data_IF_991519351198
#
_entry.id   IF_991519351198
#
_cell.length_a   1.000
_cell.length_b   1.000
_cell.length_c   1.000
_cell.angle_alpha   90.00
_cell.angle_beta   90.00
_cell.angle_gamma   90.00
#
_symmetry.space_group_name_H-M   'P 1'
#
loop_
_entity.id
_entity.type
_entity.pdbx_description
1 polymer ?
#
# COMPACT_ATOMS: atom_id res chain seq x y z
N UNK A 1 76.59 36.93 -26.62
CA UNK A 1 77.59 36.28 -25.51
C UNK A 1 75.95 35.27 -24.53
N UNK A 2 76.37 34.23 -23.69
CA UNK A 2 74.97 33.74 -23.28
C UNK A 2 74.18 33.82 -23.16
N UNK A 3 73.39 33.57 -24.36
CA UNK A 3 71.49 32.86 -24.22
C UNK A 3 71.68 31.63 -24.28
N UNK A 4 72.66 30.91 -23.31
CA UNK A 4 72.58 29.10 -24.04
C UNK A 4 72.07 28.25 -22.63
N UNK A 5 71.95 29.20 -21.39
CA UNK A 5 71.34 28.36 -20.54
C UNK A 5 69.61 28.56 -20.31
N UNK A 6 69.16 29.11 -20.82
CA UNK A 6 67.72 29.59 -21.04
C UNK A 6 67.21 28.89 -21.61
N UNK A 7 67.58 28.54 -22.88
CA UNK A 7 66.37 27.36 -24.00
C UNK A 7 66.99 25.93 -23.15
N UNK A 8 67.56 25.46 -22.38
CA UNK A 8 67.86 24.60 -21.92
C UNK A 8 67.01 23.96 -20.57
N UNK A 9 66.73 25.38 -19.93
CA UNK A 9 66.13 25.24 -18.82
C UNK A 9 64.45 25.28 -19.26
N UNK A 10 64.08 25.57 -20.38
CA UNK A 10 62.85 25.97 -20.73
C UNK A 10 62.30 24.34 -21.92
N UNK A 11 63.51 23.90 -22.12
CA UNK A 11 63.17 22.39 -22.86
C UNK A 11 63.37 21.55 -21.34
N UNK A 12 63.90 21.85 -20.91
CA UNK A 12 63.61 20.66 -19.70
C UNK A 12 62.32 20.46 -18.50
N UNK A 13 61.92 22.02 -18.48
CA UNK A 13 60.36 22.73 -17.85
C UNK A 13 59.20 21.84 -18.96
N UNK A 14 59.30 21.72 -20.21
CA UNK A 14 58.56 21.32 -21.38
C UNK A 14 58.67 19.65 -21.32
N UNK A 15 59.46 19.32 -21.02
CA UNK A 15 59.47 17.56 -20.65
C UNK A 15 59.33 17.08 -19.56
N UNK A 16 59.40 18.17 -18.43
CA UNK A 16 59.14 17.32 -17.07
C UNK A 16 57.06 17.54 -17.10
N UNK A 17 56.82 18.86 -17.66
CA UNK A 17 55.47 18.93 -17.89
C UNK A 17 54.72 17.44 -18.77
N UNK A 18 55.85 17.14 -20.07
CA UNK A 18 55.06 15.61 -20.43
C UNK A 18 55.44 14.64 -19.75
N UNK A 19 56.02 14.61 -18.56
CA UNK A 19 56.50 13.76 -17.45
C UNK A 19 55.07 13.14 -16.80
N UNK A 20 55.04 14.18 -16.44
CA UNK A 20 53.62 14.65 -15.43
C UNK A 20 52.46 14.05 -15.92
N UNK A 21 52.10 14.32 -17.13
CA UNK A 21 50.87 14.10 -17.87
C UNK A 21 50.59 12.26 -18.10
N UNK A 22 51.90 11.53 -17.95
CA UNK A 22 52.25 10.14 -18.10
C UNK A 22 52.05 9.15 -16.82
N UNK A 23 52.04 10.08 -15.78
CA UNK A 23 52.42 9.45 -14.54
C UNK A 23 50.88 9.46 -13.94
N UNK A 24 49.82 9.64 -14.77
CA UNK A 24 48.48 9.45 -14.19
C UNK A 24 47.67 8.24 -14.77
N UNK A 25 48.21 7.47 -15.20
CA UNK A 25 47.66 5.93 -15.79
C UNK A 25 48.89 4.49 -15.31
N UNK A 26 49.01 5.05 -13.79
CA UNK A 26 49.30 3.86 -13.37
C UNK A 26 47.86 3.11 -12.67
N UNK A 27 47.45 2.50 -13.53
CA UNK A 27 46.91 1.16 -13.10
C UNK A 27 46.61 1.22 -11.16
N UNK A 28 45.33 1.67 -10.57
CA UNK A 28 45.14 0.98 -9.38
C UNK A 28 44.61 -0.79 -9.74
N UNK A 29 45.32 -1.31 -10.04
CA UNK A 29 44.83 -2.89 -9.53
C UNK A 29 44.71 -2.72 -7.98
N UNK A 30 43.49 -1.90 -8.15
CA UNK A 30 42.74 -2.17 -6.74
C UNK A 30 42.81 -4.23 -7.33
N UNK A 31 43.13 -4.32 -6.75
CA UNK A 31 42.97 -5.77 -6.24
C UNK A 31 40.97 -6.39 -6.52
N UNK A 32 40.76 -6.37 -7.65
CA UNK A 32 39.15 -7.11 -7.62
C UNK A 32 38.94 -7.27 -6.11
N UNK A 33 38.18 -7.23 -5.30
CA UNK A 33 37.92 -8.46 -4.41
C UNK A 33 37.56 -9.43 -5.22
N UNK A 34 38.24 -10.50 -5.40
CA UNK A 34 38.48 -12.35 -5.82
C UNK A 34 36.61 -11.88 -6.05
N UNK A 35 36.13 -11.84 -7.39
CA UNK A 35 34.65 -11.96 -7.71
C UNK A 35 34.22 -12.97 -6.86
N UNK A 36 33.94 -13.44 -5.89
CA UNK A 36 33.40 -14.34 -5.65
C UNK A 36 32.10 -14.52 -6.32
N UNK A 37 32.11 -15.87 -6.66
CA UNK A 37 31.08 -16.01 -7.81
C UNK A 37 29.67 -15.45 -7.50
N UNK A 38 29.25 -14.46 -8.18
CA UNK A 38 28.27 -14.27 -7.78
C UNK A 38 27.21 -14.84 -8.19
N UNK A 39 26.89 -15.66 -7.08
CA UNK A 39 25.63 -16.47 -6.96
C UNK A 39 25.01 -16.34 -7.59
N UNK A 40 24.64 -17.01 -8.83
CA UNK A 40 23.15 -16.70 -9.67
C UNK A 40 22.44 -16.72 -8.81
N UNK A 41 21.80 -15.89 -8.20
CA UNK A 41 20.30 -16.42 -7.66
C UNK A 41 19.53 -16.51 -8.59
N UNK A 42 18.90 -17.74 -9.18
CA UNK A 42 18.21 -17.97 -9.70
C UNK A 42 17.13 -17.19 -9.70
N UNK A 43 16.70 -16.38 -10.60
CA UNK A 43 15.66 -15.39 -10.55
C UNK A 43 14.07 -16.60 -10.16
N UNK A 44 13.35 -16.02 -9.19
CA UNK A 44 12.47 -16.75 -9.19
C UNK A 44 11.43 -17.17 -10.15
N UNK A 45 10.84 -17.89 -10.77
CA UNK A 45 9.43 -17.60 -11.76
C UNK A 45 8.13 -16.87 -11.09
N UNK A 46 8.45 -16.02 -12.50
CA UNK A 46 7.35 -14.69 -12.33
C UNK A 46 6.33 -15.01 -13.08
N UNK A 47 5.47 -15.29 -13.35
CA UNK A 47 3.93 -14.63 -13.90
C UNK A 47 4.06 -13.61 -14.83
N UNK A 48 3.51 -13.28 -16.07
CA UNK A 48 3.43 -12.37 -16.62
C UNK A 48 1.80 -12.34 -17.44
N UNK A 49 1.50 -10.80 -17.78
CA UNK A 49 0.36 -11.13 -18.69
C UNK A 49 0.82 -10.93 -20.08
N UNK A 50 -0.19 -11.35 -20.89
CA UNK A 50 0.45 -11.22 -22.53
C UNK A 50 0.95 -9.71 -22.78
N UNK A 51 1.47 -8.94 -22.46
CA UNK A 51 2.28 -7.98 -23.02
C UNK A 51 3.11 -8.66 -22.41
N UNK A 52 3.64 -9.53 -21.10
CA UNK A 52 5.52 -10.01 -20.74
C UNK A 52 5.64 -9.08 -20.15
N UNK A 53 4.68 -8.25 -19.26
CA UNK A 53 5.07 -7.47 -17.28
C UNK A 53 5.13 -8.46 -16.85
N UNK A 54 5.37 -8.92 -15.73
CA UNK A 54 6.14 -9.47 -14.97
C UNK A 54 4.92 -8.75 -13.72
N UNK A 55 4.55 -9.99 -12.92
CA UNK A 55 3.49 -9.36 -12.11
C UNK A 55 4.34 -9.60 -10.92
N UNK A 56 3.57 -8.84 -9.68
CA UNK A 56 4.89 -8.31 -8.13
C UNK A 56 4.22 -9.77 -7.38
N UNK A 57 5.31 -10.39 -6.91
CA UNK A 57 5.34 -10.91 -5.96
C UNK A 57 5.92 -10.53 -4.60
N UNK A 58 5.36 -11.31 -4.16
CA UNK A 58 6.43 -12.16 -2.26
C UNK A 58 5.30 -12.50 -1.33
N UNK A 59 5.10 -12.37 -0.41
CA UNK A 59 4.77 -12.69 0.87
C UNK A 59 3.56 -11.91 1.58
N UNK A 60 2.31 -11.91 1.35
CA UNK A 60 1.44 -10.76 2.08
C UNK A 60 0.65 -11.87 3.54
N UNK A 61 1.44 -11.69 4.31
CA UNK A 61 0.95 -12.59 5.92
C UNK A 61 1.59 -13.28 6.05
N UNK A 62 0.49 -14.72 5.89
CA UNK A 62 1.18 -16.56 6.01
C UNK A 62 1.13 -16.27 4.67
N UNK A 63 0.26 -15.92 3.23
CA UNK A 63 0.26 -16.55 1.74
C UNK A 63 1.31 -16.01 0.76
N UNK A 64 1.85 -16.65 0.56
CA UNK A 64 2.82 -16.04 -1.08
C UNK A 64 1.66 -16.21 -2.23
N UNK A 65 2.20 -14.75 -3.17
CA UNK A 65 1.41 -14.09 -4.02
C UNK A 65 1.91 -13.68 -4.75
N UNK A 66 1.13 -13.78 -6.08
CA UNK A 66 1.55 -12.90 -7.60
C UNK A 66 0.13 -11.90 -7.64
N UNK A 67 0.77 -10.85 -8.24
CA UNK A 67 -0.18 -9.54 -8.10
C UNK A 67 0.08 -9.54 -9.69
N UNK A 68 -1.31 -9.90 -10.64
CA UNK A 68 -1.59 -9.38 -12.17
C UNK A 68 -0.84 -8.43 -12.20
N UNK A 69 -0.32 -8.31 -13.65
CA UNK A 69 1.00 -6.72 -13.75
C UNK A 69 -0.50 -5.81 -14.25
N UNK A 70 -0.04 -4.54 -14.16
CA UNK A 70 -1.26 -3.54 -13.86
C UNK A 70 -2.20 -3.70 -12.87
N UNK A 71 -2.26 -4.41 -12.05
CA UNK A 71 -3.43 -4.02 -10.90
C UNK A 71 -2.77 -2.75 -10.04
N UNK A 72 -1.67 -2.94 -9.73
CA UNK A 72 -0.55 -1.90 -8.73
C UNK A 72 0.85 -1.25 -9.45
N UNK A 73 0.80 -1.62 -10.38
CA UNK A 73 1.49 -1.05 -11.73
C UNK A 73 3.33 -0.81 -10.93
N UNK A 74 3.04 -2.24 -10.17
CA UNK A 74 4.58 -2.43 -8.85
C UNK A 74 4.87 -1.76 -7.99
N UNK A 75 3.63 -0.86 -7.43
CA UNK A 75 3.41 -0.33 -6.07
C UNK A 75 3.18 -1.39 -4.68
N UNK A 76 4.10 -2.22 -4.96
CA UNK A 76 3.99 -2.71 -3.69
C UNK A 76 5.53 -2.41 -2.69
N UNK A 77 5.21 -1.93 -1.35
CA UNK A 77 6.31 -1.60 -0.07
C UNK A 77 6.67 -2.93 0.20
N UNK A 78 7.39 -3.83 0.27
CA UNK A 78 8.12 -4.75 1.38
C UNK A 78 8.84 -3.95 2.54
N UNK A 79 8.94 -5.28 3.54
CA UNK A 79 9.14 -4.97 4.57
C UNK A 79 10.75 -4.68 4.77
N UNK A 80 10.80 -3.50 5.50
CA UNK A 80 12.21 -3.11 5.66
C UNK A 80 12.75 -2.11 4.39
N UNK A 81 11.75 -2.03 3.65
CA UNK A 81 11.93 -0.87 2.47
C UNK A 81 11.97 0.74 3.03
N UNK A 82 12.68 1.63 3.47
CA UNK A 82 12.79 2.58 3.46
C UNK A 82 11.18 3.87 2.70
N UNK A 83 10.79 4.14 4.11
CA UNK A 83 9.56 4.76 3.52
C UNK A 83 9.78 6.27 2.52
N UNK A 84 8.78 6.41 1.91
CA UNK A 84 9.26 7.96 0.79
C UNK A 84 9.31 9.02 1.32
N UNK A 85 9.37 9.25 3.16
CA UNK A 85 9.69 10.47 3.48
C UNK A 85 11.36 10.15 4.47
N UNK A 86 11.74 8.80 4.44
CA UNK A 86 13.04 8.69 5.02
C UNK A 86 14.00 9.41 4.59
N UNK A 87 14.80 9.93 5.61
CA UNK A 87 16.01 10.57 4.94
C UNK A 87 16.51 10.16 3.63
N UNK A 88 17.00 10.58 2.83
CA UNK A 88 17.67 10.52 1.53
C UNK A 88 19.33 9.56 2.04
N UNK A 89 19.93 9.71 2.45
CA UNK A 89 21.42 8.61 3.39
C UNK A 89 20.82 7.24 3.65
N UNK A 90 19.55 7.04 4.59
CA UNK A 90 19.49 5.95 5.08
C UNK A 90 18.88 5.03 3.24
N UNK A 91 17.91 5.94 2.52
CA UNK A 91 17.52 5.71 0.97
C UNK A 91 19.01 5.19 -0.21
N UNK A 92 20.04 6.12 0.03
CA UNK A 92 20.90 5.90 -0.26
C UNK A 92 21.59 4.40 -0.10
N UNK A 93 21.77 4.17 1.18
CA UNK A 93 22.45 3.21 1.43
C UNK A 93 21.66 2.09 1.41
N UNK A 94 20.46 1.69 1.42
CA UNK A 94 19.44 0.78 1.41
C UNK A 94 19.83 -0.13 -0.04
N UNK A 95 19.98 -1.72 0.28
CA UNK A 95 20.36 -2.57 -1.03
C UNK A 95 18.71 -3.37 -1.01
N UNK A 96 18.10 -3.21 -1.56
CA UNK A 96 16.91 -4.13 -2.06
C UNK A 96 17.24 -5.63 -1.83
N UNK A 97 16.72 -6.64 -0.56
CA UNK A 97 16.72 -7.99 -0.86
C UNK A 97 16.01 -8.57 -2.11
N UNK A 98 16.60 -9.88 -3.17
CA UNK A 98 16.18 -10.74 -3.65
C UNK A 98 14.21 -10.51 -3.87
N UNK A 99 13.96 -10.27 -5.03
CA UNK A 99 12.25 -10.55 -4.74
C UNK A 99 12.42 -12.04 -5.16
N UNK A 100 11.90 -12.58 -3.78
CA UNK A 100 11.53 -14.07 -4.06
C UNK A 100 9.77 -14.04 -3.58
N UNK A 101 9.42 -14.78 -3.40
CA UNK A 101 8.07 -15.61 -2.99
C UNK A 101 7.73 -15.44 -1.40
N UNK A 102 8.97 -15.50 -0.39
CA UNK A 102 9.25 -15.18 0.81
C UNK A 102 9.13 -14.07 1.66
N UNK A 103 9.62 -13.02 0.34
CA UNK A 103 9.96 -11.58 0.56
C UNK A 103 8.82 -10.99 0.92
N UNK A 104 8.74 -10.72 2.29
CA UNK A 104 7.54 -9.65 3.22
C UNK A 104 7.38 -8.79 2.58
N UNK A 105 5.78 -8.72 2.45
CA UNK A 105 5.19 -7.11 1.74
C UNK A 105 4.40 -6.67 3.14
N UNK A 106 5.06 -5.36 3.36
CA UNK A 106 4.29 -4.86 4.23
C UNK A 106 2.93 -4.25 3.84
N UNK A 107 2.37 -3.81 2.57
CA UNK A 107 1.52 -2.93 2.06
C UNK A 107 1.62 -3.03 0.37
N UNK A 108 -0.10 -2.96 0.03
CA UNK A 108 0.27 -2.41 -1.68
C UNK A 108 -1.43 -2.16 -1.54
N UNK A 109 -1.80 -1.52 -2.60
CA UNK A 109 -3.15 -0.75 -2.38
C UNK A 109 -3.19 -0.94 -4.35
N UNK A 110 -4.75 -1.46 -4.72
CA UNK A 110 -5.72 -1.52 -5.60
C UNK A 110 -6.60 -1.34 -5.72
N UNK A 111 -7.77 -1.34 -6.75
CA UNK A 111 -9.25 -0.63 -6.94
C UNK A 111 -9.89 -1.68 -7.64
N UNK A 112 -11.10 -1.68 -7.14
CA UNK A 112 -12.32 -2.88 -7.78
C UNK A 112 -13.46 -2.55 -7.79
N UNK A 113 -14.65 -2.73 -8.05
CA UNK A 113 -15.77 -2.30 -8.90
C UNK A 113 -16.74 -3.29 -8.04
N UNK A 114 -17.55 -2.68 -6.98
CA UNK A 114 -18.39 -3.06 -5.87
C UNK A 114 -19.59 -3.13 -6.98
N UNK A 115 -19.81 -3.13 -7.82
CA UNK A 115 -21.04 -4.32 -8.37
C UNK A 115 -20.79 -5.65 -9.05
N UNK A 116 -19.54 -5.63 -9.50
CA UNK A 116 -19.39 -6.99 -9.99
C UNK A 116 -18.19 -7.36 -9.46
N UNK A 117 -16.93 -7.11 -8.93
CA UNK A 117 -15.86 -7.22 -8.06
C UNK A 117 -15.02 -7.01 -9.40
N UNK A 118 -14.86 -7.03 -10.44
CA UNK A 118 -13.97 -6.25 -11.38
C UNK A 118 -12.54 -5.28 -11.16
N UNK A 119 -11.49 -6.16 -11.30
CA UNK A 119 -10.55 -5.33 -10.53
C UNK A 119 -9.33 -4.17 -11.70
N UNK A 120 -9.54 -2.79 -11.31
CA UNK A 120 -8.93 -1.64 -11.70
C UNK A 120 -7.58 -2.72 -12.21
N UNK A 121 -7.48 -2.81 -13.89
CA UNK A 121 -6.02 -3.10 -14.08
C UNK A 121 -5.68 -1.98 -15.21
N UNK A 122 -4.10 -1.53 -15.21
CA UNK A 122 -4.09 -1.13 -16.44
C UNK A 122 -4.04 -1.57 -17.55
N UNK A 123 -4.38 -0.89 -18.81
CA UNK A 123 -4.33 -1.52 -20.48
C UNK A 123 -5.49 -2.31 -19.94
N UNK A 124 -6.44 -2.25 -19.55
CA UNK A 124 -7.56 -3.09 -20.01
C UNK A 124 -8.74 -2.28 -19.75
N UNK A 125 -9.69 -2.67 -20.24
CA UNK A 125 -11.24 -2.46 -19.69
C UNK A 125 -11.57 -1.85 -19.46
N UNK A 126 -11.12 -2.42 -17.90
CA UNK A 126 -11.70 -1.72 -16.31
C UNK A 126 -10.43 -0.28 -16.33
N UNK A 127 -9.74 -0.25 -17.15
CA UNK A 127 -9.37 1.27 -16.86
C UNK A 127 -10.28 2.52 -17.34
N UNK A 128 -10.71 2.23 -19.00
CA UNK A 128 -11.80 2.63 -19.31
C UNK A 128 -12.55 2.92 -18.54
N UNK A 129 -13.56 1.96 -17.64
CA UNK A 129 -14.49 2.04 -17.22
C UNK A 129 -14.90 2.97 -15.69
N UNK A 130 -13.34 2.69 -15.24
CA UNK A 130 -12.91 3.29 -13.98
C UNK A 130 -13.10 5.24 -14.28
N UNK A 131 -11.81 5.24 -15.45
CA UNK A 131 -12.29 7.19 -16.30
C UNK A 131 -13.51 6.98 -16.75
N UNK A 132 -14.60 6.34 -17.55
CA UNK A 132 -16.23 7.02 -17.61
C UNK A 132 -16.36 7.44 -16.31
N UNK A 133 -16.34 5.95 -15.24
CA UNK A 133 -17.28 6.75 -13.94
C UNK A 133 -16.70 7.54 -13.00
N UNK A 134 -15.47 7.85 -13.30
CA UNK A 134 -14.42 9.17 -12.17
C UNK A 134 -15.44 10.41 -13.52
N UNK A 135 -15.17 10.30 -14.42
CA UNK A 135 -15.63 11.54 -15.20
C UNK A 135 -17.40 11.66 -14.94
N UNK A 136 -17.95 10.75 -15.32
CA UNK A 136 -19.50 10.80 -15.67
C UNK A 136 -20.16 10.93 -13.91
N UNK A 137 -19.77 10.49 -13.30
CA UNK A 137 -20.88 10.37 -11.76
C UNK A 137 -20.08 11.44 -10.80
N UNK A 138 -18.25 11.11 -10.59
CA UNK A 138 -17.85 12.34 -9.49
C UNK A 138 -18.27 13.63 -9.32
N UNK A 139 -18.02 14.03 -10.94
CA UNK A 139 -18.72 15.77 -10.73
C UNK A 139 -20.20 16.07 -10.81
N UNK A 140 -20.66 14.95 -10.74
CA UNK A 140 -22.68 15.18 -10.73
C UNK A 140 -23.22 14.97 -8.91
N UNK A 141 -21.96 14.37 -7.98
CA UNK A 141 -22.06 13.72 -6.32
C UNK A 141 -22.86 12.52 -6.76
N UNK A 142 -22.84 11.92 -7.76
CA UNK A 142 -23.38 10.15 -7.83
C UNK A 142 -22.41 9.97 -7.48
N UNK A 143 -23.42 8.03 -6.60
CA UNK A 143 -22.15 6.82 -5.88
C UNK A 143 -20.82 7.04 -6.93
N UNK A 144 -19.49 7.01 -6.60
CA UNK A 144 -18.68 6.39 -7.03
C UNK A 144 -18.58 4.89 -6.94
N UNK A 145 -18.40 3.90 -8.24
CA UNK A 145 -18.74 2.38 -7.60
C UNK A 145 -17.78 1.67 -7.36
N UNK A 146 -16.28 2.41 -7.31
CA UNK A 146 -15.18 1.81 -7.23
C UNK A 146 -14.55 2.21 -5.38
N UNK A 147 -14.32 0.90 -5.22
CA UNK A 147 -13.36 0.92 -4.02
C UNK A 147 -11.81 1.31 -4.14
N UNK A 148 -11.40 1.50 -2.95
CA UNK A 148 -9.76 1.76 -2.91
C UNK A 148 -9.47 0.95 -1.76
N UNK A 149 -8.84 -0.02 -2.13
CA UNK A 149 -8.05 -1.04 -0.99
C UNK A 149 -6.70 -1.38 -0.98
N UNK A 150 -6.36 -0.93 0.55
CA UNK A 150 -5.42 -0.88 1.00
C UNK A 150 -4.78 -2.70 1.80
N UNK A 151 -4.08 -3.27 1.32
CA UNK A 151 -3.84 -4.85 1.77
C UNK A 151 -2.60 -4.57 3.05
N UNK A 152 -2.58 -5.12 4.28
CA UNK A 152 -1.09 -5.02 4.84
C UNK A 152 -0.92 -6.23 5.45
N UNK A 153 0.00 -6.51 5.33
CA UNK A 153 0.69 -8.00 6.00
C UNK A 153 0.88 -7.73 7.63
N UNK A 154 0.96 -8.56 8.58
CA UNK A 154 0.77 -8.58 10.09
C UNK A 154 1.50 -9.58 10.31
N UNK A 155 3.23 -9.51 10.52
CA UNK A 155 4.38 -10.21 10.55
C UNK A 155 4.79 -10.54 12.20
N UNK A 156 3.90 -9.50 13.12
CA UNK A 156 4.12 -9.49 14.80
C UNK A 156 3.22 -10.40 15.41
N UNK A 157 3.39 -10.78 16.64
CA UNK A 157 2.28 -10.96 18.05
C UNK A 157 1.39 -10.37 17.98
N UNK A 158 0.90 -9.01 17.64
CA UNK A 158 -0.14 -8.48 17.77
C UNK A 158 -1.78 -8.99 17.64
N UNK A 159 -2.30 -8.59 18.55
CA UNK A 159 -3.70 -9.35 18.66
C UNK A 159 -4.30 -9.09 17.21
N UNK A 160 -5.08 -9.40 16.19
CA UNK A 160 -5.76 -9.32 15.13
C UNK A 160 -7.04 -8.86 15.54
N UNK A 161 -6.60 -7.70 15.86
CA UNK A 161 -8.62 -7.13 16.22
C UNK A 161 -8.39 -5.55 16.77
N UNK A 162 -9.26 -4.99 16.42
CA UNK A 162 -9.29 -3.56 17.13
C UNK A 162 -9.60 -2.72 18.54
N UNK A 163 -9.84 -3.86 19.28
CA UNK A 163 -10.81 -3.48 20.59
C UNK A 163 -9.51 -2.21 21.07
N UNK A 164 -8.08 -2.24 21.10
CA UNK A 164 -7.44 -1.29 21.42
C UNK A 164 -7.48 -0.13 20.58
N UNK A 165 -7.64 -0.28 19.21
CA UNK A 165 -7.82 1.09 18.73
C UNK A 165 -9.09 1.61 18.57
N UNK A 166 -10.27 1.05 18.74
CA UNK A 166 -11.52 1.57 19.05
C UNK A 166 -11.73 2.05 19.88
N UNK A 167 -11.08 1.46 21.54
CA UNK A 167 -11.01 2.38 22.97
C UNK A 167 -10.58 3.74 22.60
N UNK A 168 -9.21 3.40 21.98
CA UNK A 168 -8.37 4.06 22.33
C UNK A 168 -8.81 5.64 21.07
N UNK A 169 -9.40 5.94 19.99
CA UNK A 169 -10.06 6.23 19.39
C UNK A 169 -11.27 6.88 20.29
N UNK A 170 -12.15 6.64 20.80
CA UNK A 170 -12.93 6.70 21.74
C UNK A 170 -12.37 8.07 22.58
N UNK A 171 -11.68 7.57 23.37
CA UNK A 171 -10.73 7.83 24.66
C UNK A 171 -10.43 9.65 23.90
N UNK A 172 -9.41 9.61 23.19
CA UNK A 172 -8.51 10.53 22.28
C UNK A 172 -10.00 11.45 21.86
N UNK A 173 -10.94 11.28 20.89
CA UNK A 173 -12.19 11.75 21.04
C UNK A 173 -12.70 12.57 21.99
N UNK A 174 -12.77 11.93 22.99
CA UNK A 174 -13.27 12.23 24.14
C UNK A 174 -12.43 13.65 24.69
N UNK A 175 -11.20 13.16 25.04
CA UNK A 175 -10.61 14.29 25.53
C UNK A 175 -9.68 15.39 24.21
N UNK A 176 -9.79 15.07 23.04
CA UNK A 176 -9.51 16.66 22.20
C UNK A 176 -10.75 17.29 21.66
N UNK A 177 -12.23 16.52 21.65
CA UNK A 177 -12.82 16.88 20.75
C UNK A 177 -14.13 17.14 22.05
N UNK A 178 -14.07 16.43 22.97
CA UNK A 178 -15.30 16.28 23.63
C UNK A 178 -16.65 15.83 23.04
N UNK A 179 -16.32 14.84 22.48
CA UNK A 179 -16.97 14.13 21.56
C UNK A 179 -17.23 12.55 22.32
N UNK A 180 -18.57 12.25 22.44
CA UNK A 180 -18.61 11.05 23.77
C UNK A 180 -19.61 10.19 22.37
N UNK A 181 -19.13 9.19 22.28
CA UNK A 181 -19.43 8.18 21.30
C UNK A 181 -20.38 6.97 21.50
N UNK A 182 -21.68 6.79 21.67
CA UNK A 182 -22.79 7.04 22.20
C UNK A 182 -23.10 5.53 21.78
N UNK A 183 -23.44 3.93 22.04
CA UNK A 183 -23.85 2.77 21.29
C UNK A 183 -25.24 3.22 21.00
N UNK A 184 -26.11 2.77 20.08
CA UNK A 184 -27.26 2.86 19.72
C UNK A 184 -27.81 1.95 19.90
N UNK A 185 -29.25 1.91 20.35
CA UNK A 185 -29.88 0.42 20.54
C UNK A 185 -30.05 -0.53 19.67
N UNK A 186 -30.40 0.11 17.97
CA UNK A 186 -30.37 -0.56 17.22
C UNK A 186 -29.32 -0.88 16.17
N UNK A 187 -28.73 -2.27 15.63
CA UNK A 187 -27.23 -2.21 14.93
C UNK A 187 -28.09 -1.76 13.54
N UNK A 188 -27.28 -1.72 12.68
CA UNK A 188 -27.06 -1.24 11.44
C UNK A 188 -26.84 -2.11 10.21
N UNK A 189 -27.47 -2.77 9.22
CA UNK A 189 -26.82 -3.66 8.45
C UNK A 189 -25.94 -5.24 9.29
N UNK A 190 -26.30 -5.19 10.52
CA UNK A 190 -25.37 -6.38 11.83
C UNK A 190 -24.20 -5.80 12.38
N UNK A 191 -23.89 -3.95 12.26
CA UNK A 191 -23.26 -3.71 12.95
C UNK A 191 -23.61 -3.02 14.07
N UNK A 192 -22.91 -3.28 15.18
CA UNK A 192 -22.80 -1.85 16.54
C UNK A 192 -22.32 -0.82 15.87
N UNK A 193 -23.73 0.30 16.10
CA UNK A 193 -23.85 1.58 15.63
C UNK A 193 -23.39 2.69 17.32
N UNK A 194 -22.29 3.43 17.07
CA UNK A 194 -21.75 4.64 17.66
C UNK A 194 -22.08 6.12 17.04
N UNK A 195 -22.70 6.62 17.94
CA UNK A 195 -22.86 8.26 17.29
C UNK A 195 -22.38 9.38 18.64
N UNK A 196 -21.66 10.39 17.81
CA UNK A 196 -21.05 11.07 18.43
C UNK A 196 -22.52 12.46 19.25
N UNK A 197 -22.01 11.91 20.71
CA UNK A 197 -22.88 12.94 21.18
C UNK A 197 -24.24 12.36 21.19
N UNK A 198 -24.68 11.18 21.11
CA UNK A 198 -25.75 10.93 20.31
C UNK A 198 -26.76 11.30 19.36
N UNK A 199 -25.72 11.61 18.09
CA UNK A 199 -25.94 12.13 17.54
C UNK A 199 -26.75 13.63 17.38
N UNK A 200 -26.05 14.28 18.61
CA UNK A 200 -26.97 15.69 18.94
C UNK A 200 -25.52 16.52 18.99
N UNK A 201 -25.61 17.81 18.27
CA UNK A 201 -24.31 18.32 18.64
C UNK A 201 -24.74 19.48 20.18
N UNK A 202 -23.97 19.30 21.02
CA UNK A 202 -24.07 19.56 22.19
C UNK A 202 -24.42 21.29 22.03
N UNK A 203 -23.13 22.09 21.26
CA UNK A 203 -23.99 23.44 21.04
C UNK A 203 -25.31 24.00 20.74
N UNK A 204 -25.25 23.38 19.81
CA UNK A 204 -26.52 24.12 18.83
C UNK A 204 -27.82 23.13 19.57
N UNK A 205 -27.62 21.82 19.93
CA UNK A 205 -29.27 21.22 20.53
C UNK A 205 -29.35 20.58 19.50
N UNK A 206 -29.20 20.65 17.80
CA UNK A 206 -29.73 20.32 17.13
C UNK A 206 -29.03 18.72 16.57
N UNK A 207 -29.59 18.17 15.29
CA UNK A 207 -29.02 16.98 14.69
C UNK A 207 -27.47 17.30 14.11
N UNK A 208 -26.66 16.59 14.20
CA UNK A 208 -25.62 16.79 13.41
C UNK A 208 -25.48 16.86 11.92
N UNK A 209 -25.19 18.31 11.46
CA UNK A 209 -25.41 18.31 9.94
C UNK A 209 -24.41 18.25 8.82
N UNK A 210 -23.09 18.42 9.42
CA UNK A 210 -22.25 18.21 8.90
C UNK A 210 -20.32 18.35 8.80
N UNK A 211 -20.40 18.03 10.21
CA UNK A 211 -19.36 18.23 10.92
C UNK A 211 -18.45 16.65 10.70
N UNK A 212 -16.92 16.73 10.32
CA UNK A 212 -16.01 15.21 10.11
C UNK A 212 -15.76 15.28 11.55
N UNK A 213 -15.58 15.41 12.45
CA UNK A 213 -15.66 15.39 13.93
C UNK A 213 -16.91 14.58 14.74
N UNK A 214 -17.77 14.14 13.83
CA UNK A 214 -18.77 13.28 14.50
C UNK A 214 -19.28 12.65 13.46
N UNK A 215 -18.27 11.43 12.58
CA UNK A 215 -18.61 10.46 11.89
C UNK A 215 -19.11 9.41 12.81
N UNK A 216 -19.41 8.99 11.91
CA UNK A 216 -20.67 7.52 12.28
C UNK A 216 -19.65 6.05 12.36
N UNK A 217 -19.45 5.60 13.38
CA UNK A 217 -18.70 5.14 13.94
C UNK A 217 -19.06 3.57 13.99
N UNK A 218 -18.82 2.31 13.48
CA UNK A 218 -19.58 1.68 13.72
C UNK A 218 -18.76 0.23 13.47
N UNK A 219 -18.83 -1.35 14.55
CA UNK A 219 -18.18 -2.30 14.48
C UNK A 219 -18.88 -3.80 14.51
N UNK A 220 -18.06 -4.23 14.09
CA UNK A 220 -18.52 -5.89 13.91
C UNK A 220 -17.49 -6.68 15.28
N UNK A 221 -18.50 -7.93 15.94
CA UNK A 221 -17.34 -8.54 16.51
C UNK A 221 -17.21 -10.15 16.14
N UNK A 222 -16.17 -11.04 16.59
CA UNK A 222 -16.34 -12.05 16.22
C UNK A 222 -17.14 -12.53 17.19
N UNK A 223 -17.31 -14.09 17.87
CA UNK A 223 -17.86 -14.66 18.05
C UNK A 223 -17.28 -14.66 20.09
N UNK A 224 -15.52 -14.18 20.20
CA UNK A 224 -14.81 -14.16 21.36
C UNK A 224 -15.34 -12.58 21.88
N UNK A 225 -16.01 -11.90 21.07
CA UNK A 225 -16.14 -10.47 20.89
C UNK A 225 -15.13 -9.67 21.05
N UNK A 226 -14.16 -10.18 19.97
CA UNK A 226 -12.97 -9.21 19.08
C UNK A 226 -13.61 -8.31 17.86
N UNK A 227 -13.13 -7.27 17.93
CA UNK A 227 -13.60 -6.48 17.22
C UNK A 227 -12.83 -7.12 15.95
N UNK A 228 -13.42 -7.29 14.97
CA UNK A 228 -12.96 -7.53 13.42
C UNK A 228 -12.96 -6.43 12.46
N UNK A 229 -13.44 -5.93 12.47
CA UNK A 229 -14.31 -4.61 11.77
C UNK A 229 -14.61 -3.75 12.15
N UNK A 230 -13.52 -2.45 12.01
CA UNK A 230 -14.21 -1.32 12.19
C UNK A 230 -14.33 -0.37 10.67
N UNK A 231 -15.45 0.69 11.16
CA UNK A 231 -15.72 1.30 10.09
C UNK A 231 -16.15 2.67 10.67
N UNK A 232 -15.78 3.96 10.03
CA UNK A 232 -16.11 5.12 10.30
C UNK A 232 -16.75 5.79 8.84
N UNK A 233 -17.93 6.66 8.89
CA UNK A 233 -18.54 6.98 7.65
C UNK A 233 -18.47 8.72 8.15
N UNK A 234 -18.05 9.44 6.67
CA UNK A 234 -17.74 11.06 6.98
C UNK A 234 -19.35 10.79 6.11
N UNK A 235 -20.19 11.84 6.94
CA UNK A 235 -21.41 12.79 6.22
C UNK A 235 -21.07 13.89 6.27
N UNK A 236 -20.68 14.80 5.42
CA UNK A 236 -20.87 16.41 5.06
C UNK A 236 -21.50 16.55 3.46
N UNK A 237 -21.94 17.90 3.64
CA UNK A 237 -22.89 18.15 2.41
C UNK A 237 -21.86 17.61 0.76
N UNK A 238 -20.24 17.53 0.97
CA UNK A 238 -19.60 17.88 0.05
C UNK A 238 -19.21 16.15 0.22
N UNK A 239 -19.20 15.23 1.32
CA UNK A 239 -18.32 13.49 1.26
C UNK A 239 -19.46 12.85 2.02
N UNK A 240 -19.62 11.68 1.09
CA UNK A 240 -20.13 10.69 1.72
C UNK A 240 -19.52 9.48 1.16
N UNK A 241 -18.22 8.89 1.92
CA UNK A 241 -17.67 8.35 2.09
C UNK A 241 -17.60 7.15 3.65
N UNK A 242 -17.38 6.24 3.54
CA UNK A 242 -16.57 5.54 4.83
C UNK A 242 -15.19 4.66 4.51
N UNK A 243 -14.90 4.81 5.40
CA UNK A 243 -13.61 4.04 5.95
C UNK A 243 -13.31 2.98 6.76
N UNK A 244 -13.32 1.81 6.09
CA UNK A 244 -13.87 0.17 6.72
C UNK A 244 -12.15 -0.43 6.85
N UNK A 245 -11.53 -0.43 7.75
CA UNK A 245 -10.60 -1.91 8.45
C UNK A 245 -11.09 -3.36 8.73
N UNK A 246 -11.01 -4.21 8.48
CA UNK A 246 -11.29 -5.43 8.68
C UNK A 246 -9.50 -6.07 8.97
N UNK A 247 -9.79 -7.33 9.95
CA UNK A 247 -8.18 -8.23 9.80
C UNK A 247 -8.95 -9.60 9.43
N UNK A 248 -8.43 -10.44 8.90
CA UNK A 248 -8.43 -11.55 8.10
C UNK A 248 -6.92 -12.40 8.91
N UNK A 249 -7.72 -13.60 9.89
CA UNK A 249 -6.71 -13.91 11.10
C UNK A 249 -6.18 -15.04 9.93
N UNK A 250 -7.05 -16.09 9.00
CA UNK A 250 -5.86 -16.92 8.41
C UNK A 250 -5.19 -16.71 7.43
N UNK A 251 -5.17 -15.74 7.01
CA UNK A 251 -3.73 -14.54 6.41
C UNK A 251 -3.16 -13.55 6.57
N UNK A 252 -3.34 -13.77 7.97
CA UNK A 252 -2.73 -12.11 9.15
C UNK A 252 -2.57 -11.15 8.06
N UNK A 253 -3.59 -10.76 8.10
CA UNK A 253 -3.92 -9.67 7.32
C UNK A 253 -4.40 -8.16 7.93
N UNK A 254 -4.29 -6.91 7.52
CA UNK A 254 -5.58 -5.91 7.68
C UNK A 254 -5.66 -5.28 6.57
N UNK A 255 -6.81 -4.91 6.14
CA UNK A 255 -7.57 -4.45 4.86
C UNK A 255 -7.97 -3.22 5.62
N UNK A 256 -7.77 -2.09 4.61
CA UNK A 256 -8.64 -0.68 4.75
C UNK A 256 -8.92 -1.05 3.45
N UNK A 257 -10.03 -0.33 3.28
CA UNK A 257 -11.68 0.18 2.35
C UNK A 257 -12.06 1.68 2.52
N UNK A 258 -11.81 2.41 1.09
CA UNK A 258 -12.52 3.38 1.47
C UNK A 258 -13.53 3.17 0.38
N UNK A 259 -14.95 3.61 0.43
CA UNK A 259 -15.74 3.61 -0.54
C UNK A 259 -17.41 4.56 -0.32
N UNK A 260 -17.96 5.39 -1.84
CA UNK A 260 -19.12 5.30 -1.18
C UNK A 260 -20.36 4.59 -0.01
N UNK A 261 -20.72 5.99 0.71
CA UNK A 261 -21.58 5.15 1.77
C UNK A 261 -22.81 4.54 1.85
N UNK A 262 -23.39 5.00 0.26
CA UNK A 262 -24.30 4.09 -0.20
C UNK A 262 -24.28 2.73 -0.13
N UNK A 263 -23.07 2.22 -0.35
CA UNK A 263 -22.66 0.90 -0.27
C UNK A 263 -22.12 0.27 0.82
N UNK A 264 -22.61 1.09 1.77
CA UNK A 264 -21.94 0.49 3.40
C UNK A 264 -23.22 -1.05 3.60
N UNK A 265 -24.61 -0.79 2.89
CA UNK A 265 -25.34 -2.29 3.43
C UNK A 265 -24.67 -3.62 2.58
N UNK A 266 -23.72 -3.23 2.06
CA UNK A 266 -22.82 -4.38 1.37
C UNK A 266 -21.72 -4.54 1.94
N UNK A 267 -21.14 -3.78 3.22
CA UNK A 267 -20.17 -4.16 3.80
C UNK A 267 -19.44 -5.51 4.24
N UNK A 268 -20.22 -6.52 4.72
CA UNK A 268 -19.82 -8.22 4.48
C UNK A 268 -19.56 -8.48 3.19
N UNK A 269 -20.02 -8.34 2.34
CA UNK A 269 -19.88 -8.63 0.65
C UNK A 269 -18.46 -8.06 0.42
N UNK A 270 -18.21 -6.90 0.56
CA UNK A 270 -16.94 -6.17 0.12
C UNK A 270 -15.60 -7.14 0.85
N UNK A 271 -16.28 -7.15 2.10
CA UNK A 271 -14.50 -7.98 2.86
C UNK A 271 -14.62 -9.27 2.16
N UNK A 272 -15.84 -10.19 2.07
CA UNK A 272 -15.53 -11.33 1.21
C UNK A 272 -14.97 -11.28 -0.40
N UNK A 273 -15.23 -10.08 -0.97
CA UNK A 273 -14.81 -10.04 -2.28
C UNK A 273 -13.54 -9.81 -2.68
N UNK A 274 -12.97 -8.85 -1.53
CA UNK A 274 -11.57 -8.51 -1.40
C UNK A 274 -11.07 -10.04 -1.17
N UNK A 275 -11.26 -10.68 0.39
CA UNK A 275 -10.30 -11.86 0.43
C UNK A 275 -10.26 -13.30 -0.73
N UNK A 276 -11.73 -12.91 -2.17
CA UNK A 276 -11.46 -13.94 -2.62
C UNK A 276 -10.65 -13.13 -3.66
N UNK A 277 -10.50 -11.86 -4.27
CA UNK A 277 -9.88 -11.54 -4.98
C UNK A 277 -8.06 -11.71 -4.61
N UNK A 278 -7.54 -11.78 -3.60
CA UNK A 278 -6.67 -12.07 -2.69
C UNK A 278 -6.27 -13.58 -2.91
N UNK A 279 -7.52 -14.43 -2.75
CA UNK A 279 -6.88 -15.40 -2.89
C UNK A 279 -6.80 -16.05 -4.17
N UNK A 280 -7.37 -15.24 -5.06
CA UNK A 280 -7.01 -15.68 -6.63
C UNK A 280 -5.69 -15.09 -7.23
N UNK A 281 -4.73 -14.80 -6.19
CA UNK A 281 -3.45 -14.38 -6.40
C UNK A 281 -2.27 -14.82 -5.63
N UNK A 282 -3.03 -16.46 -4.83
CA UNK A 282 -2.16 -17.16 -4.36
C UNK A 282 -1.06 -17.68 -5.20
N UNK A 283 0.07 -18.46 -4.59
CA UNK A 283 0.94 -19.16 -5.25
C UNK A 283 1.46 -19.91 -4.41
N UNK A 284 1.97 -21.30 -5.14
CA UNK A 284 3.36 -21.84 -4.52
C UNK A 284 4.46 -21.51 -3.98
N UNK A 285 5.29 -21.67 -3.08
CA UNK A 285 6.65 -20.92 -3.33
C UNK A 285 7.10 -20.73 -4.02
N UNK A 286 7.48 -21.58 -5.10
CA UNK A 286 7.73 -21.97 -6.55
C UNK A 286 7.33 -21.02 -7.60
N UNK A 287 6.28 -20.43 -7.27
CA UNK A 287 5.27 -19.51 -7.72
C UNK A 287 4.03 -19.74 -9.27
N UNK A 288 4.04 -21.53 -8.50
CA UNK A 288 2.72 -21.43 -9.33
C UNK A 288 1.57 -21.22 -8.69
N UNK A 289 0.50 -20.50 -10.04
CA UNK A 289 -0.63 -20.41 -9.49
C UNK A 289 -1.63 -21.05 -8.63
N UNK A 290 -2.16 -21.11 -7.83
CA UNK A 290 -3.11 -22.36 -6.90
C UNK A 290 -4.66 -22.16 -8.08
N UNK A 291 -4.65 -21.03 -8.51
CA UNK A 291 -5.66 -20.75 -9.31
C UNK A 291 -5.81 -19.59 -10.80
N UNK A 292 -7.33 -19.35 -11.20
CA UNK A 292 -7.02 -18.10 -11.55
C UNK A 292 -7.39 -16.84 -11.73
N UNK A 293 -6.51 -15.96 -11.75
CA UNK A 293 -5.84 -14.46 -11.56
C UNK A 293 -7.27 -13.73 -11.35
N UNK A 294 -7.91 -13.17 -10.64
CA UNK A 294 -8.94 -11.75 -10.67
C UNK A 294 -7.66 -11.00 -11.14
N UNK A 295 -8.12 -10.24 -12.13
CA UNK A 295 -7.07 -8.85 -12.70
C UNK A 295 -6.38 -9.05 -13.65
N UNK A 296 -6.04 -10.68 -14.34
CA UNK A 296 -5.64 -11.09 -15.52
C UNK A 296 -5.97 -10.88 -16.65
N UNK A 297 -5.30 -10.67 -17.64
CA UNK A 297 -5.74 -10.90 -18.77
C UNK A 297 -5.47 -12.17 -19.57
#
# INVERSE_FOLDING_TARGET
MMKSGWKKILIFMLLLWQVLLLAGCDYYVSEQPEKQPVQQVQEPFRNQDSRGRYDTIGKLGTHSISIPAGVIDGWARYMGAPGDFADPKIKAKYQRPPKTYDLAIESFGFKYRITDGDVYTSFRQTEEDYRRDNETLIPYGKPFPWASVSAYGVYGAAPLNFNFTVQDDFRVSKEVTNIDYIQQEQPLYGLTVYKANNGIDPKTGEPWKSDTLAEDKMIHKDQAGNIKTYIDCEFTQHKNFCHHMFYNDDWHIQVWISYNRTYLPRWQEMEGRIMQILDSWRVTREGKLLGKQIGKA
#
